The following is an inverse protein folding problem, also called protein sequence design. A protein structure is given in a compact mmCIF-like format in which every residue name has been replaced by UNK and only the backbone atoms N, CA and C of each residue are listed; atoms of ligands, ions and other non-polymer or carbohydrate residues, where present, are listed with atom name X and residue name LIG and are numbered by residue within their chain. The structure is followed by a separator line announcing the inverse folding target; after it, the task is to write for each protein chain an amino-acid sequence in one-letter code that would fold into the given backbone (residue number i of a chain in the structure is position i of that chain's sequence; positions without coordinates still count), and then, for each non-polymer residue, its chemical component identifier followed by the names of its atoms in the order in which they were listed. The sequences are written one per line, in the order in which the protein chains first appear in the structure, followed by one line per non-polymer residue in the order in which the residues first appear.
data_IF_473591246395
#
_entry.id   IF_473591246395
#
_cell.length_a   1.000
_cell.length_b   1.000
_cell.length_c   1.000
_cell.angle_alpha   90.00
_cell.angle_beta   90.00
_cell.angle_gamma   90.00
#
_symmetry.space_group_name_H-M   'P 1'
#
loop_
_entity.id
_entity.type
_entity.pdbx_description
1 polymer ?
#
# COMPACT_ATOMS: atom_id res chain seq x y z
N UNK A 1 0.59 -21.88 15.85
CA UNK A 1 0.17 -20.77 14.54
C UNK A 1 0.15 -19.67 14.75
N UNK A 2 1.62 -18.53 15.31
CA UNK A 2 0.82 -17.56 15.54
C UNK A 2 -0.27 -17.21 14.38
N UNK A 3 -1.10 -16.73 14.38
CA UNK A 3 -2.36 -15.63 13.56
C UNK A 3 -1.78 -14.72 13.16
N UNK A 4 -1.47 -14.18 12.33
CA UNK A 4 -1.04 -12.83 11.88
C UNK A 4 -1.88 -11.74 12.53
N UNK A 5 -0.93 -10.43 12.87
CA UNK A 5 -1.89 -9.56 13.69
C UNK A 5 -1.45 -8.10 13.22
N UNK A 6 -2.23 -8.14 11.88
CA UNK A 6 -1.86 -6.83 10.87
C UNK A 6 -2.01 -5.38 12.01
N UNK A 7 -2.81 -5.45 12.65
CA UNK A 7 -3.51 -4.24 13.65
C UNK A 7 -1.83 -3.96 14.89
N UNK A 8 -1.55 -5.15 15.08
CA UNK A 8 -0.18 -5.43 15.90
C UNK A 8 1.05 -4.79 15.22
N UNK A 9 1.06 -5.53 14.31
CA UNK A 9 2.01 -5.20 13.01
C UNK A 9 2.13 -3.75 12.75
N UNK A 10 1.24 -3.06 12.51
CA UNK A 10 0.54 -1.77 11.95
C UNK A 10 1.09 -0.65 12.88
N UNK A 11 1.04 -1.03 14.14
CA UNK A 11 1.21 -0.32 15.86
C UNK A 11 2.63 -0.25 16.07
N UNK A 12 3.24 -1.25 15.37
CA UNK A 12 5.02 -1.12 15.51
C UNK A 12 5.20 -0.62 14.29
N UNK A 13 4.94 -0.54 13.21
CA UNK A 13 5.12 -0.23 12.25
C UNK A 13 5.03 1.40 12.23
N UNK A 14 4.35 1.95 12.77
CA UNK A 14 3.73 3.35 13.53
C UNK A 14 5.12 4.29 14.19
N UNK A 15 4.90 3.03 15.44
CA UNK A 15 6.14 3.90 16.27
C UNK A 15 7.41 3.54 16.31
N UNK A 16 8.12 2.92 14.89
CA UNK A 16 9.24 2.66 14.53
C UNK A 16 9.75 3.84 13.76
N UNK A 17 8.46 4.07 12.51
CA UNK A 17 8.51 4.78 11.77
C UNK A 17 9.11 6.33 11.94
N UNK A 18 8.82 6.76 13.11
CA UNK A 18 9.46 8.18 13.71
C UNK A 18 11.03 8.49 13.39
N UNK A 19 11.96 7.06 12.98
CA UNK A 19 12.86 7.33 12.73
C UNK A 19 13.32 6.97 11.22
N UNK A 20 12.29 7.32 10.66
CA UNK A 20 12.30 6.75 8.98
C UNK A 20 11.34 7.89 8.12
N UNK A 21 11.72 8.50 6.80
CA UNK A 21 11.15 9.17 6.01
C UNK A 21 9.59 8.91 5.67
N UNK A 22 9.60 8.30 5.75
CA UNK A 22 7.95 7.25 5.89
C UNK A 22 7.01 7.86 6.68
N UNK A 23 7.72 7.65 7.92
CA UNK A 23 6.97 8.40 9.47
C UNK A 23 6.24 10.16 9.05
N UNK A 24 7.22 10.66 8.03
CA UNK A 24 6.39 12.55 7.78
C UNK A 24 5.71 11.80 6.68
N UNK A 25 4.76 11.07 6.34
CA UNK A 25 4.01 10.64 5.20
C UNK A 25 2.83 11.63 5.56
N UNK A 26 1.46 11.52 6.76
CA UNK A 26 1.31 12.88 7.12
C UNK A 26 1.17 13.88 6.52
N UNK A 27 2.45 14.67 6.86
CA UNK A 27 3.22 15.89 6.48
C UNK A 27 3.27 16.65 5.30
N UNK A 28 3.35 15.16 4.30
CA UNK A 28 4.02 15.22 3.08
C UNK A 28 3.19 15.03 2.71
N UNK A 29 1.55 14.58 2.94
CA UNK A 29 -0.01 14.26 2.70
C UNK A 29 -0.34 15.77 2.60
N UNK A 30 -0.52 16.29 3.88
CA UNK A 30 -0.31 17.95 4.32
C UNK A 30 -0.47 18.92 3.60
N UNK A 31 0.92 18.71 3.16
CA UNK A 31 1.54 20.28 1.98
C UNK A 31 1.32 19.28 0.45
N UNK A 32 1.46 18.42 -0.27
CA UNK A 32 0.95 18.11 -1.05
C UNK A 32 -0.36 18.27 -2.16
N UNK A 33 -1.55 18.18 -0.77
CA UNK A 33 -2.60 18.69 -0.67
C UNK A 33 -2.71 19.79 -0.44
N UNK A 34 -2.43 20.71 0.20
CA UNK A 34 -2.87 21.81 0.73
C UNK A 34 -3.95 22.11 1.81
N UNK A 35 -3.78 20.48 3.17
CA UNK A 35 -4.86 20.41 3.72
C UNK A 35 -4.76 21.39 4.72
N UNK A 36 -6.01 22.12 5.69
CA UNK A 36 -5.77 22.83 6.43
C UNK A 36 -5.06 22.44 8.11
N UNK A 37 -5.26 21.37 8.08
CA UNK A 37 -4.59 20.38 9.46
C UNK A 37 -4.15 19.05 8.84
N UNK A 38 -3.07 18.37 9.79
CA UNK A 38 -2.83 17.28 9.80
C UNK A 38 -3.54 16.26 9.88
N UNK A 39 -4.41 15.29 9.51
CA UNK A 39 -4.68 13.98 9.31
C UNK A 39 -4.64 13.14 10.66
N UNK A 40 -3.60 13.17 10.76
CA UNK A 40 -2.98 12.26 12.28
C UNK A 40 -1.17 12.44 12.03
N UNK A 41 -0.56 11.47 12.80
CA UNK A 41 0.94 11.62 12.90
C UNK A 41 1.06 9.89 12.86
N UNK A 42 0.21 9.17 12.08
CA UNK A 42 0.35 7.50 12.10
C UNK A 42 0.09 7.34 10.25
N UNK A 43 0.97 6.27 9.86
CA UNK A 43 0.94 5.89 8.94
C UNK A 43 -0.66 5.22 8.65
N UNK A 44 -0.59 4.10 9.87
CA UNK A 44 -1.67 3.28 9.72
C UNK A 44 -2.80 3.94 11.02
N UNK A 45 -4.32 4.59 10.96
CA UNK A 45 -4.74 4.66 11.92
C UNK A 45 -5.41 3.62 12.97
N UNK A 46 -4.84 3.26 13.87
CA UNK A 46 -5.48 2.19 14.52
C UNK A 46 -6.70 2.79 14.91
N UNK A 47 -7.67 1.37 15.41
CA UNK A 47 -9.40 1.66 15.42
C UNK A 47 -10.32 2.35 14.20
N UNK A 48 -9.38 2.38 13.31
CA UNK A 48 -9.87 2.65 11.61
C UNK A 48 -10.38 1.96 11.04
N UNK A 49 -11.30 2.12 10.03
CA UNK A 49 -11.57 0.91 8.73
C UNK A 49 -10.67 0.70 8.12
N UNK A 50 -9.43 1.98 8.02
CA UNK A 50 -8.14 1.25 7.41
C UNK A 50 -7.17 0.26 8.03
N UNK A 51 -7.33 -0.04 9.32
CA UNK A 51 -6.98 -0.99 9.83
C UNK A 51 -7.69 -2.28 10.06
N UNK A 52 -7.79 -3.24 9.69
CA UNK A 52 -8.28 -4.93 10.00
C UNK A 52 -7.73 -6.07 10.16
N UNK A 53 -8.51 -6.43 10.43
CA UNK A 53 -7.19 -8.29 10.75
C UNK A 53 -6.34 -8.44 9.94
N UNK A 54 -6.84 -8.47 8.65
CA UNK A 54 -6.48 -8.88 7.48
C UNK A 54 -5.18 -8.20 6.58
N UNK A 55 -5.62 -6.65 6.72
CA UNK A 55 -5.01 -5.34 6.02
C UNK A 55 -4.86 -4.58 6.77
N UNK A 56 -3.96 -3.44 6.50
CA UNK A 56 -4.38 -2.13 6.88
C UNK A 56 -3.14 -1.40 5.98
N UNK A 57 -4.45 -0.20 5.44
CA UNK A 57 -3.73 0.96 4.24
C UNK A 57 -3.35 2.23 5.36
N UNK A 58 -2.80 3.21 4.78
CA UNK A 58 -2.46 4.24 5.41
C UNK A 58 -4.21 5.42 5.13
N UNK A 59 -3.60 6.09 6.62
CA UNK A 59 -4.81 6.59 6.78
C UNK A 59 -5.09 7.41 5.84
N UNK A 60 -6.39 8.06 5.37
CA UNK A 60 -6.68 8.24 4.10
C UNK A 60 -6.44 8.08 3.14
N UNK A 61 -5.69 7.12 2.35
CA UNK A 61 -4.97 6.85 1.44
C UNK A 61 -6.24 6.34 0.31
N UNK A 62 -7.34 5.91 0.86
CA UNK A 62 -8.44 5.73 -0.74
C UNK A 62 -8.50 6.52 -1.81
N UNK A 63 -8.19 7.88 -2.02
CA UNK A 63 -8.22 8.83 -3.04
C UNK A 63 -6.89 8.59 -3.72
N UNK A 64 -5.55 7.86 -3.51
CA UNK A 64 -4.11 7.45 -3.56
C UNK A 64 -3.80 6.46 -4.06
N UNK A 65 -2.11 6.16 -3.98
CA UNK A 65 -1.84 5.24 -4.21
C UNK A 65 -1.36 5.02 -2.64
N UNK A 66 -1.78 3.78 -2.27
CA UNK A 66 -1.77 3.54 -0.72
C UNK A 66 -0.70 2.93 -0.29
N UNK A 67 0.16 3.34 0.44
CA UNK A 67 1.45 1.99 1.49
C UNK A 67 0.60 1.27 2.80
N UNK A 68 0.19 -0.10 2.29
CA UNK A 68 -0.25 -1.48 2.12
C UNK A 68 0.52 -1.82 3.05
N UNK A 69 -0.31 -3.19 3.98
CA UNK A 69 0.58 -4.08 4.31
C UNK A 69 -0.97 -5.49 4.40
N UNK A 70 -0.45 -6.52 4.63
CA UNK A 70 -1.89 -7.73 4.51
C UNK A 70 -1.15 -8.82 4.77
N UNK A 71 -2.03 -9.86 5.36
CA UNK A 71 -2.14 -11.57 4.87
C UNK A 71 -1.82 -11.59 3.76
N UNK A 72 -0.61 -12.20 3.70
CA UNK A 72 -1.00 -12.78 1.72
C UNK A 72 -0.61 -14.48 1.67
N UNK A 73 -0.86 -15.38 1.11
CA UNK A 73 -1.00 -16.53 0.93
C UNK A 73 -2.17 -16.95 1.54
N UNK A 74 -2.01 -18.57 1.49
CA UNK A 74 -3.33 -19.63 2.08
C UNK A 74 -2.78 -19.38 3.67
N UNK A 75 -3.55 -19.32 4.46
CA UNK A 75 -3.74 -19.30 5.79
C UNK A 75 -2.95 -17.89 6.78
N UNK A 76 -2.74 -16.70 5.73
CA UNK A 76 -2.39 -15.49 6.30
C UNK A 76 -0.79 -15.90 6.95
N UNK A 77 0.15 -16.83 6.06
CA UNK A 77 1.54 -16.99 6.41
C UNK A 77 2.48 -16.13 6.23
N UNK A 78 2.08 -15.26 4.88
CA UNK A 78 3.01 -14.27 4.73
C UNK A 78 2.45 -12.94 5.15
N UNK A 79 3.22 -12.06 5.28
CA UNK A 79 2.90 -10.53 5.09
C UNK A 79 3.28 -10.30 4.40
N UNK A 80 2.69 -8.92 3.31
CA UNK A 80 3.06 -8.16 2.24
C UNK A 80 3.14 -7.01 2.67
N UNK A 81 3.95 -6.07 2.07
CA UNK A 81 4.39 -4.38 2.46
C UNK A 81 4.55 -4.20 1.09
N UNK A 82 3.83 -2.41 0.94
CA UNK A 82 4.37 -2.02 -0.26
C UNK A 82 3.41 -0.65 -0.72
N UNK A 83 3.04 -0.92 -1.85
CA UNK A 83 1.83 0.50 -2.39
C UNK A 83 1.13 -0.19 -3.00
N UNK A 84 -0.13 0.44 -2.99
CA UNK A 84 -1.45 -0.03 -4.20
C UNK A 84 -2.12 0.70 -4.03
N UNK A 85 -3.32 0.51 -5.61
CA UNK A 85 -4.26 0.93 -6.14
C UNK A 85 -5.20 -0.06 -5.58
N UNK A 86 -6.35 0.79 -4.84
CA UNK A 86 -7.26 -0.52 -4.62
C UNK A 86 -8.83 0.55 -5.93
N UNK A 87 -9.13 0.05 -6.65
CA UNK A 87 -10.35 0.53 -7.50
C UNK A 87 -11.84 0.18 -6.94
N UNK A 88 -12.08 -0.22 -6.26
CA UNK A 88 -13.18 -0.83 -5.13
C UNK A 88 -13.80 0.48 -5.03
N UNK A 89 -15.15 0.79 -5.12
CA UNK A 89 -15.98 2.25 -5.36
C UNK A 89 -16.37 1.97 -3.64
N UNK A 90 -16.51 3.14 -2.93
CA UNK A 90 -17.21 3.34 -1.71
C UNK A 90 -18.05 4.81 -2.01
N UNK A 91 -18.40 4.91 -0.44
CA UNK A 91 -18.83 6.12 0.08
C UNK A 91 -17.91 6.79 0.17
N UNK A 92 -16.79 6.68 0.68
CA UNK A 92 -15.20 7.58 0.17
C UNK A 92 -14.50 8.11 -1.21
N UNK A 93 -15.17 6.75 -1.93
CA UNK A 93 -14.32 6.71 -3.71
C UNK A 93 -15.78 6.58 -4.46
N UNK A 94 -16.98 7.35 -4.39
CA UNK A 94 -17.83 7.16 -5.64
C UNK A 94 -17.48 6.43 -6.77
N UNK A 95 -16.10 7.19 -7.81
CA UNK A 95 -15.38 6.72 -8.46
C UNK A 95 -14.24 7.09 -8.66
N UNK A 96 -14.19 5.55 -9.49
CA UNK A 96 -12.38 5.53 -9.73
C UNK A 96 -11.52 7.30 -10.41
N UNK A 97 -12.27 8.05 -10.88
CA UNK A 97 -11.39 8.90 -11.97
C UNK A 97 -10.58 9.62 -11.09
N UNK A 98 -10.53 9.40 -9.97
CA UNK A 98 -9.19 10.18 -9.08
C UNK A 98 -8.48 9.88 -9.26
N UNK A 99 -8.31 8.38 -9.28
CA UNK A 99 -7.05 7.64 -9.17
C UNK A 99 -6.31 7.37 -10.69
N UNK A 100 -7.48 7.86 -11.71
CA UNK A 100 -6.48 7.73 -12.99
C UNK A 100 -5.45 8.90 -13.53
N UNK A 101 -5.50 9.83 -13.18
CA UNK A 101 -4.21 10.98 -13.34
C UNK A 101 -2.96 10.40 -12.69
N UNK A 102 -3.53 9.29 -11.38
CA UNK A 102 -2.41 9.00 -10.47
C UNK A 102 -1.66 7.28 -10.97
N UNK A 103 -2.24 6.98 -11.51
CA UNK A 103 -2.31 5.62 -12.45
C UNK A 103 -1.36 6.15 -13.44
N UNK A 104 -1.14 7.02 -14.05
CA UNK A 104 -0.95 7.94 -15.03
C UNK A 104 0.37 8.30 -14.92
N UNK A 105 0.61 9.31 -13.67
CA UNK A 105 1.70 9.70 -13.09
C UNK A 105 2.65 8.19 -12.82
N UNK A 106 2.26 7.06 -12.14
CA UNK A 106 2.99 5.97 -11.70
C UNK A 106 3.39 5.08 -12.96
N UNK A 107 2.51 5.01 -13.72
CA UNK A 107 3.18 4.74 -15.11
C UNK A 107 4.66 5.24 -15.54
N UNK A 108 4.40 6.48 -16.10
CA UNK A 108 5.58 7.02 -16.52
C UNK A 108 6.62 7.33 -15.72
N UNK A 109 6.68 7.15 -14.28
CA UNK A 109 8.01 7.02 -13.45
C UNK A 109 8.37 5.27 -13.46
N UNK A 110 7.58 4.52 -13.78
CA UNK A 110 8.28 3.47 -14.03
C UNK A 110 8.23 3.37 -15.13
N UNK A 111 8.13 3.77 -16.52
CA UNK A 111 8.69 3.80 -17.73
C UNK A 111 10.09 4.75 -17.57
N UNK A 112 10.17 5.75 -16.19
CA UNK A 112 11.27 6.58 -16.59
C UNK A 112 12.14 5.72 -16.06
N UNK A 113 11.80 5.05 -14.88
CA UNK A 113 12.97 3.85 -13.82
C UNK A 113 12.39 2.88 -14.37
N UNK A 114 12.98 1.78 -15.20
CA UNK A 114 12.13 0.76 -14.87
C UNK A 114 12.67 -0.55 -14.00
N UNK A 115 14.37 -0.15 -13.41
CA UNK A 115 14.91 -0.63 -12.73
C UNK A 115 14.53 -0.28 -11.00
N UNK A 116 14.25 0.55 -11.29
CA UNK A 116 14.20 1.03 -9.64
C UNK A 116 13.32 0.59 -8.63
N UNK A 117 12.25 -0.57 -8.78
CA UNK A 117 12.20 -1.37 -8.22
C UNK A 117 12.47 -3.12 -8.63
N UNK A 118 13.48 -3.24 -9.21
CA UNK A 118 13.55 -4.69 -9.56
C UNK A 118 13.76 -5.61 -8.29
N UNK A 119 13.75 -5.27 -7.22
CA UNK A 119 13.64 -6.34 -6.39
C UNK A 119 11.94 -6.50 -5.66
N UNK A 120 11.21 -5.44 -5.72
CA UNK A 120 9.34 -5.61 -5.56
C UNK A 120 8.74 -6.71 -7.01
N UNK A 121 8.06 -6.87 -6.74
CA UNK A 121 7.31 -7.55 -7.71
C UNK A 121 5.79 -6.87 -7.68
N UNK A 122 4.69 -7.03 -8.58
CA UNK A 122 3.61 -6.50 -8.85
C UNK A 122 2.77 -7.85 -9.26
N UNK A 123 1.09 -7.67 -8.44
CA UNK A 123 0.34 -8.65 -8.94
C UNK A 123 -1.13 -7.81 -8.80
N UNK A 124 -2.38 -8.28 -9.38
CA UNK A 124 -3.73 -7.50 -8.92
C UNK A 124 -4.52 -8.95 -8.70
N UNK A 125 -5.55 -8.29 -8.04
CA UNK A 125 -6.86 -8.82 -7.82
C UNK A 125 -7.91 -8.61 -8.65
N UNK A 126 -8.65 -9.49 -9.21
CA UNK A 126 -10.30 -8.82 -10.01
C UNK A 126 -10.84 -10.06 -10.10
N UNK A 127 -11.80 -10.12 -9.65
CA UNK A 127 -12.81 -11.06 -9.63
C UNK A 127 -12.97 -12.00 -9.23
N UNK A 128 -12.15 -11.92 -7.57
CA UNK A 128 -12.03 -13.17 -6.50
C UNK A 128 -10.84 -13.83 -7.05
N UNK A 129 -10.04 -13.42 -7.79
CA UNK A 129 -8.73 -14.24 -8.56
C UNK A 129 -7.49 -13.22 -8.24
N UNK A 130 -6.62 -13.53 -7.61
CA UNK A 130 -5.18 -12.99 -7.68
C UNK A 130 -4.40 -13.81 -8.56
N UNK A 131 -3.52 -12.73 -9.68
CA UNK A 131 -2.88 -13.28 -10.67
C UNK A 131 -1.37 -13.58 -10.03
N UNK A 132 -0.89 -14.02 -10.83
CA UNK A 132 0.49 -14.45 -10.75
C UNK A 132 1.52 -13.10 -10.29
N UNK A 133 2.39 -13.27 -9.88
CA UNK A 133 3.55 -11.87 -9.66
C UNK A 133 4.12 -11.67 -10.94
N UNK A 134 4.22 -10.93 -11.48
CA UNK A 134 5.11 -10.16 -12.32
C UNK A 134 6.00 -9.13 -11.92
N UNK A 135 6.93 -8.65 -13.06
CA UNK A 135 7.93 -7.33 -12.64
C UNK A 135 7.41 -6.07 -12.96
N UNK A 136 7.77 -5.46 -11.47
CA UNK A 136 7.42 -3.96 -12.13
C UNK A 136 7.02 -3.65 -13.10
N UNK A 137 5.86 -2.48 -13.57
CA UNK A 137 6.11 -1.76 -14.91
C UNK A 137 4.46 -1.05 -14.81
N UNK A 138 4.45 -0.50 -16.37
CA UNK A 138 2.91 0.20 -16.60
C UNK A 138 2.02 -0.71 -16.48
N UNK A 139 0.82 0.18 -15.37
CA UNK A 139 -0.37 -0.26 -15.39
C UNK A 139 -1.32 -0.97 -16.54
N UNK A 140 -1.86 -1.31 -17.31
CA UNK A 140 -2.25 -1.43 -18.58
C UNK A 140 -3.73 -1.07 -18.16
N UNK A 141 -4.43 0.02 -19.47
CA UNK A 141 -5.47 0.10 -18.96
C UNK A 141 -6.98 -0.54 -18.75
N UNK A 142 -6.82 -1.49 -19.25
CA UNK A 142 -7.79 -2.79 -19.09
C UNK A 142 -7.91 -3.31 -17.41
N UNK A 143 -6.90 -2.76 -16.54
CA UNK A 143 -6.57 -3.34 -15.17
C UNK A 143 -7.56 -2.10 -14.65
N UNK A 144 -7.60 -0.69 -15.41
CA UNK A 144 -8.05 0.77 -14.19
C UNK A 144 -9.14 0.88 -14.21
N UNK A 145 -9.85 -0.05 -13.78
CA UNK A 145 -11.31 -0.63 -13.69
C UNK A 145 -12.00 -0.98 -12.10
N UNK A 146 -12.64 -0.75 -12.16
CA UNK A 146 -14.02 -0.82 -10.73
C UNK A 146 -13.58 -2.14 -10.19
N UNK A 147 -13.28 -2.52 -8.51
CA UNK A 147 -13.09 -4.00 -8.54
C UNK A 147 -11.76 -4.54 -8.55
N UNK A 148 -10.75 -3.82 -9.26
CA UNK A 148 -9.49 -4.30 -9.48
C UNK A 148 -8.49 -3.70 -8.34
N UNK A 149 -7.58 -4.48 -7.73
CA UNK A 149 -6.80 -3.82 -6.92
C UNK A 149 -5.32 -4.31 -7.36
N UNK A 150 -4.50 -3.18 -7.69
CA UNK A 150 -3.31 -3.85 -7.47
C UNK A 150 -1.98 -3.39 -6.69
N UNK A 151 -1.13 -4.19 -6.69
CA UNK A 151 -0.45 -3.72 -5.41
C UNK A 151 1.56 -4.03 -6.08
N UNK A 152 2.34 -3.45 -5.58
CA UNK A 152 3.69 -3.14 -6.02
C UNK A 152 4.28 -3.57 -4.24
N UNK A 153 5.29 -4.38 -4.23
CA UNK A 153 5.79 -4.93 -3.02
C UNK A 153 6.56 -5.70 -2.98
N UNK A 154 7.04 -6.28 -1.70
CA UNK A 154 7.15 -7.40 -1.24
C UNK A 154 6.31 -8.48 -0.56
N UNK A 155 6.97 -9.58 -0.05
CA UNK A 155 6.21 -10.37 0.73
C UNK A 155 7.74 -11.23 1.53
N UNK A 156 6.80 -11.35 2.89
CA UNK A 156 8.05 -12.18 3.63
C UNK A 156 7.20 -12.94 4.50
N UNK A 157 7.66 -14.48 5.32
CA UNK A 157 7.04 -15.10 5.94
C UNK A 157 7.10 -14.49 6.82
N UNK A 158 5.96 -14.67 8.42
CA UNK A 158 5.73 -14.33 9.50
C UNK A 158 6.80 -14.52 10.60
N UNK A 159 7.43 -15.45 10.18
CA UNK A 159 8.68 -15.85 11.29
C UNK A 159 10.19 -15.29 10.58
N UNK A 160 9.80 -14.22 9.74
CA UNK A 160 11.06 -13.51 9.14
C UNK A 160 10.45 -12.03 8.85
N UNK A 161 9.66 -11.79 9.79
CA UNK A 161 9.64 -10.34 10.63
C UNK A 161 10.62 -9.13 10.82
N UNK A 162 10.29 -8.62 9.60
CA UNK A 162 11.55 -7.52 10.47
C UNK A 162 11.19 -5.96 9.79
N UNK A 163 10.88 -5.15 10.83
CA UNK A 163 9.91 -3.89 10.59
C UNK A 163 11.08 -2.67 10.07
N UNK A 164 12.02 -2.84 10.20
CA UNK A 164 13.29 -2.17 9.64
C UNK A 164 13.76 -2.41 8.46
N UNK A 165 13.25 -3.55 7.55
CA UNK A 165 13.02 -3.90 6.90
C UNK A 165 11.98 -3.52 5.85
N UNK A 166 10.61 -3.39 6.32
CA UNK A 166 9.66 -3.24 5.48
C UNK A 166 9.90 -1.81 5.64
N UNK A 167 10.30 -0.71 6.63
CA UNK A 167 10.41 0.86 6.78
C UNK A 167 11.41 1.08 5.97
N UNK A 168 12.47 0.51 5.72
CA UNK A 168 13.18 0.96 4.83
C UNK A 168 12.59 0.91 2.95
N UNK A 169 11.91 -0.19 3.31
CA UNK A 169 11.40 -0.87 1.98
C UNK A 169 10.07 0.29 1.54
N UNK A 170 9.39 1.22 2.57
CA UNK A 170 8.43 2.08 2.50
C UNK A 170 9.13 3.41 1.72
N UNK A 171 10.42 3.63 2.75
CA UNK A 171 10.90 4.81 2.29
C UNK A 171 11.72 4.91 0.64
N UNK A 172 12.21 3.47 0.30
CA UNK A 172 12.27 3.61 -1.14
C UNK A 172 10.73 3.98 -2.76
N UNK A 173 9.63 3.84 -1.62
CA UNK A 173 8.68 3.98 -2.76
C UNK A 173 7.87 5.68 -2.70
#
# INVERSE_FOLDING_TARGET
MTDLDVPAIATELNARALSHPIGQLQEIRQNLKELDRLPGKDIFRIGSKTVVPDWACHYGGRTELQFNIGKDGSGGAMLRHGVAFSFETNQTLPTIDILKPKVRLFNEFLQLYPDKYASMRMWHFQGHIRSDEYMPGPIPPERVKEGVFLFLGKRLPIEQLNYELILNDFDEL
#
